data_IF_877643403377
#
_entry.id   IF_877643403377
#
_cell.length_a   1.000
_cell.length_b   1.000
_cell.length_c   1.000
_cell.angle_alpha   90.00
_cell.angle_beta   90.00
_cell.angle_gamma   90.00
#
_symmetry.space_group_name_H-M   'P 1'
#
loop_
_entity.id
_entity.type
_entity.pdbx_description
1 polymer ?
#
# COMPACT_ATOMS: atom_id res chain seq x y z
N UNK A 1 -41.52 -5.98 -5.32
CA UNK A 1 -41.57 -4.62 -4.85
C UNK A 1 -40.51 -5.28 -3.52
N UNK A 2 -39.76 -6.22 -3.29
CA UNK A 2 -38.51 -6.41 -2.10
C UNK A 2 -37.05 -6.06 -2.65
N UNK A 3 -36.68 -5.85 -3.54
CA UNK A 3 -35.43 -5.78 -4.14
C UNK A 3 -34.63 -4.58 -4.06
N UNK A 4 -35.24 -3.63 -4.12
CA UNK A 4 -34.74 -2.20 -3.77
C UNK A 4 -34.82 -1.69 -2.21
N UNK A 5 -35.32 -2.08 -1.08
CA UNK A 5 -35.11 -1.73 -0.14
C UNK A 5 -33.85 -2.50 0.22
N UNK A 6 -33.50 -3.67 0.31
CA UNK A 6 -32.19 -4.61 -0.01
C UNK A 6 -31.51 -4.10 -0.56
N UNK A 7 -31.08 -3.12 -1.54
CA UNK A 7 -29.98 -2.38 -2.11
C UNK A 7 -29.62 -1.31 -1.49
N UNK A 8 -30.58 -0.70 -0.65
CA UNK A 8 -30.59 0.78 -0.13
C UNK A 8 -29.77 0.09 1.10
N UNK A 9 -30.21 -0.75 2.01
CA UNK A 9 -30.01 -0.85 3.57
C UNK A 9 -28.43 -1.86 3.24
N UNK A 10 -28.08 -2.36 2.26
CA UNK A 10 -26.63 -2.54 1.78
C UNK A 10 -25.80 -1.27 1.12
N UNK A 11 -26.20 -0.81 0.66
CA UNK A 11 -25.54 0.23 0.27
C UNK A 11 -25.53 1.32 1.27
N UNK A 12 -26.16 1.78 2.08
CA UNK A 12 -26.20 2.65 3.33
C UNK A 12 -24.86 1.96 4.11
N UNK A 13 -25.24 0.47 4.82
CA UNK A 13 -24.29 0.19 5.77
C UNK A 13 -22.71 0.14 4.83
N UNK A 14 -22.89 0.14 4.39
CA UNK A 14 -21.10 0.57 3.41
C UNK A 14 -20.78 1.44 3.45
N UNK A 15 -21.89 2.69 3.01
CA UNK A 15 -21.40 4.33 3.27
C UNK A 15 -21.02 4.39 5.00
N UNK A 16 -22.15 3.47 5.69
CA UNK A 16 -21.66 3.80 7.07
C UNK A 16 -20.32 2.94 7.57
N UNK A 17 -19.79 2.00 7.22
CA UNK A 17 -18.34 1.66 7.31
C UNK A 17 -17.19 2.52 6.40
N UNK A 18 -17.61 2.98 5.32
CA UNK A 18 -16.63 3.74 4.95
C UNK A 18 -16.53 4.72 5.65
N UNK A 19 -17.84 5.76 5.99
CA UNK A 19 -17.26 7.00 7.15
C UNK A 19 -16.34 6.27 8.54
N UNK A 20 -16.88 5.41 9.17
CA UNK A 20 -16.00 4.61 10.02
C UNK A 20 -14.51 3.92 10.14
N UNK A 21 -14.44 4.10 8.72
CA UNK A 21 -12.88 4.18 8.50
C UNK A 21 -12.27 5.12 8.36
N UNK A 22 -12.52 6.14 7.84
CA UNK A 22 -12.09 7.67 7.73
C UNK A 22 -12.17 8.32 8.91
N UNK A 23 -13.06 8.15 9.91
CA UNK A 23 -12.75 8.44 11.48
C UNK A 23 -12.21 8.32 12.08
N UNK A 24 -11.60 6.30 11.70
CA UNK A 24 -10.90 5.69 12.73
C UNK A 24 -9.34 6.07 12.00
N UNK A 25 -9.27 6.18 11.31
CA UNK A 25 -7.84 7.13 10.47
C UNK A 25 -7.50 8.04 10.84
N UNK A 26 -8.65 9.32 11.40
CA UNK A 26 -8.16 10.72 12.10
C UNK A 26 -7.68 10.30 13.70
N UNK A 27 -8.57 9.27 14.18
CA UNK A 27 -8.54 9.08 15.46
C UNK A 27 -7.10 7.71 15.84
N UNK A 28 -6.69 7.34 14.39
CA UNK A 28 -5.17 6.88 14.42
C UNK A 28 -4.53 7.50 14.26
N UNK A 29 -4.16 8.72 13.91
CA UNK A 29 -3.56 9.84 13.55
C UNK A 29 -2.55 9.28 12.56
N UNK A 30 -3.12 8.36 11.21
CA UNK A 30 -2.71 7.97 10.22
C UNK A 30 -3.06 9.15 9.28
N UNK A 31 -4.13 9.89 9.58
CA UNK A 31 -4.66 11.67 8.85
C UNK A 31 -4.91 12.17 9.42
N UNK A 32 -4.79 13.61 9.82
CA UNK A 32 -5.24 14.39 10.89
C UNK A 32 -6.20 15.10 10.72
N UNK A 33 -6.94 15.10 9.89
CA UNK A 33 -8.46 15.76 8.96
C UNK A 33 -9.11 15.26 7.97
N UNK A 34 -9.81 15.20 7.35
CA UNK A 34 -10.53 15.72 5.84
C UNK A 34 -9.62 15.45 4.82
N UNK A 35 -9.12 17.03 5.12
CA UNK A 35 -8.12 17.44 4.25
C UNK A 35 -6.52 16.90 3.87
N UNK A 36 -6.20 16.36 4.74
CA UNK A 36 -5.51 15.49 4.78
C UNK A 36 -5.55 14.11 4.57
N UNK A 37 -6.67 13.63 4.74
CA UNK A 37 -7.22 12.07 4.04
C UNK A 37 -7.41 12.67 2.09
N UNK A 38 -7.91 13.42 1.77
CA UNK A 38 -8.31 14.11 0.47
C UNK A 38 -6.52 14.08 -0.06
N UNK A 39 -5.90 14.80 0.54
CA UNK A 39 -4.02 14.88 -0.17
C UNK A 39 -3.90 13.47 -0.10
N UNK A 40 -4.01 12.77 0.81
CA UNK A 40 -3.27 11.30 0.69
C UNK A 40 -4.31 10.22 -0.14
N UNK A 41 -5.38 10.27 -0.61
CA UNK A 41 -6.25 9.62 -1.17
C UNK A 41 -6.82 10.27 -2.36
N UNK A 42 -6.75 11.37 -2.39
CA UNK A 42 -7.36 11.79 -3.97
C UNK A 42 -9.16 12.20 -3.63
N UNK A 43 -9.71 11.80 -2.27
CA UNK A 43 -10.94 11.48 -1.99
C UNK A 43 -11.34 12.96 -1.81
N UNK A 44 -11.99 13.62 -2.33
CA UNK A 44 -12.76 15.13 -1.68
C UNK A 44 -12.96 15.29 -0.74
N UNK A 45 -12.60 15.98 0.35
CA UNK A 45 -13.40 16.20 1.32
C UNK A 45 -14.64 16.58 1.90
N UNK A 46 -15.03 17.50 0.63
CA UNK A 46 -16.82 17.51 0.18
C UNK A 46 -17.24 16.42 0.38
N UNK A 47 -16.74 15.28 -0.51
CA UNK A 47 -17.42 14.03 -0.84
C UNK A 47 -17.79 13.42 0.91
N UNK A 48 -16.61 13.36 1.59
CA UNK A 48 -16.39 12.78 2.67
C UNK A 48 -17.58 13.73 3.78
N UNK A 49 -17.56 14.78 3.75
CA UNK A 49 -18.60 15.18 4.44
C UNK A 49 -20.10 15.19 3.93
N UNK A 50 -20.23 14.66 2.61
CA UNK A 50 -21.67 14.67 2.04
C UNK A 50 -22.24 13.14 2.78
N UNK A 51 -21.41 12.03 2.70
CA UNK A 51 -21.18 10.82 2.70
C UNK A 51 -21.64 10.82 4.97
N UNK A 52 -20.71 11.56 5.22
CA UNK A 52 -21.11 11.51 6.89
C UNK A 52 -22.42 12.90 7.22
N UNK A 53 -22.83 13.54 6.36
CA UNK A 53 -24.14 13.86 6.61
C UNK A 53 -24.76 13.23 6.06
N UNK A 54 -25.44 12.39 4.88
CA UNK A 54 -25.90 11.12 4.89
C UNK A 54 -26.26 9.82 5.84
N UNK A 55 -24.98 9.64 6.61
CA UNK A 55 -24.96 8.76 7.82
C UNK A 55 -25.39 8.98 9.00
N UNK A 56 -25.20 10.38 9.26
CA UNK A 56 -25.43 10.65 10.50
C UNK A 56 -26.46 11.69 10.62
N UNK A 57 -27.21 12.26 9.61
CA UNK A 57 -28.27 13.12 9.81
C UNK A 57 -29.62 12.71 8.78
N UNK A 58 -29.17 11.38 8.14
CA UNK A 58 -30.11 11.35 7.17
C UNK A 58 -30.36 11.90 5.86
N UNK A 59 -29.28 12.64 5.96
CA UNK A 59 -29.52 13.92 4.75
C UNK A 59 -29.44 13.15 3.13
N UNK A 60 -29.37 13.92 1.82
CA UNK A 60 -29.50 13.51 0.51
C UNK A 60 -28.51 11.90 0.61
N UNK A 61 -28.94 11.11 0.00
CA UNK A 61 -28.24 10.10 -0.65
C UNK A 61 -26.57 10.15 -1.07
N UNK A 62 -25.97 9.60 -0.19
CA UNK A 62 -24.44 9.70 -0.99
C UNK A 62 -23.71 8.56 0.06
N UNK A 63 -23.27 7.64 -1.55
CA UNK A 63 -22.50 6.82 -1.49
C UNK A 63 -21.08 6.99 -1.62
N UNK A 64 -20.04 6.04 -1.09
CA UNK A 64 -18.44 6.00 -1.46
C UNK A 64 -18.58 5.60 -3.30
N UNK A 65 -17.55 5.85 -4.00
CA UNK A 65 -17.37 5.08 -4.77
C UNK A 65 -16.55 3.70 -4.98
N UNK A 66 -15.97 2.76 -5.83
CA UNK A 66 -15.12 1.83 -6.01
C UNK A 66 -13.71 2.33 -6.33
N UNK A 67 -13.52 3.59 -6.41
CA UNK A 67 -12.30 4.39 -6.16
C UNK A 67 -11.91 5.25 -5.54
N UNK A 68 -12.63 5.02 -4.30
CA UNK A 68 -12.66 5.65 -3.41
C UNK A 68 -11.96 4.36 -2.22
N UNK A 69 -12.32 3.40 -2.29
CA UNK A 69 -12.02 1.87 -1.60
C UNK A 69 -11.00 1.64 -2.00
N UNK A 70 -10.54 2.00 -3.51
CA UNK A 70 -9.26 1.45 -3.83
C UNK A 70 -7.86 2.60 -3.67
N UNK A 71 -8.41 3.83 -3.30
CA UNK A 71 -7.46 4.78 -2.92
C UNK A 71 -7.26 4.58 -1.02
N UNK A 72 -8.37 4.15 -0.67
CA UNK A 72 -7.56 3.79 0.79
C UNK A 72 -7.20 2.18 0.82
N UNK A 73 -7.29 1.55 0.32
CA UNK A 73 -6.87 0.08 0.50
C UNK A 73 -4.90 0.95 -0.18
N UNK A 74 -4.74 1.81 -1.10
CA UNK A 74 -3.53 2.01 -1.56
C UNK A 74 -2.71 2.98 -0.41
N UNK A 75 -3.48 3.78 0.13
CA UNK A 75 -2.87 5.04 0.47
C UNK A 75 -2.31 4.56 2.45
N UNK A 76 -3.81 3.69 2.91
CA UNK A 76 -3.75 3.01 4.77
C UNK A 76 -3.68 2.05 4.49
N UNK A 77 -3.56 1.09 3.35
CA UNK A 77 -4.00 -0.59 3.23
C UNK A 77 -5.45 -1.22 4.03
N UNK A 78 -6.35 -0.28 3.85
CA UNK A 78 -8.05 -0.97 4.02
C UNK A 78 -8.17 -1.89 3.15
N UNK A 79 -8.65 -3.20 4.02
CA UNK A 79 -9.34 -4.05 3.54
C UNK A 79 -10.86 -3.29 2.60
N UNK A 80 -10.84 -3.93 1.99
CA UNK A 80 -11.95 -3.49 0.91
C UNK A 80 -13.59 -4.72 1.61
N UNK A 81 -12.92 -5.99 1.39
CA UNK A 81 -13.89 -6.78 2.40
C UNK A 81 -14.79 -5.97 3.69
N UNK A 82 -13.93 -5.32 4.75
CA UNK A 82 -13.85 -4.93 5.95
C UNK A 82 -15.43 -3.71 5.22
N UNK A 83 -14.60 -3.24 4.17
CA UNK A 83 -16.24 -2.00 4.07
C UNK A 83 -16.94 -2.11 3.42
N UNK A 84 -17.15 -3.19 2.61
CA UNK A 84 -18.41 -4.08 1.91
C UNK A 84 -18.99 -4.90 2.65
N UNK A 85 -18.76 -5.74 3.03
CA UNK A 85 -19.45 -6.69 3.98
C UNK A 85 -18.96 -6.35 5.50
N UNK A 86 -18.57 -5.53 6.23
CA UNK A 86 -18.11 -5.48 7.77
C UNK A 86 -17.58 -6.77 7.85
N UNK A 87 -16.63 -7.78 7.15
CA UNK A 87 -16.21 -9.03 7.82
C UNK A 87 -14.50 -8.51 7.44
N UNK A 88 -14.06 -9.15 8.80
CA UNK A 88 -12.46 -9.58 8.80
C UNK A 88 -12.09 -8.15 9.38
N UNK A 89 -10.88 -7.90 9.41
CA UNK A 89 -9.95 -6.76 9.99
C UNK A 89 -10.17 -5.51 9.13
N UNK A 90 -10.13 -4.42 9.83
CA UNK A 90 -10.09 -3.29 8.90
C UNK A 90 -8.79 -2.57 8.23
N UNK A 91 -7.69 -2.91 8.95
CA UNK A 91 -6.16 -2.93 8.15
C UNK A 91 -5.67 -4.54 7.85
N UNK A 92 -5.39 -4.48 6.56
CA UNK A 92 -4.88 -5.98 6.24
C UNK A 92 -3.91 -6.28 6.92
N UNK A 93 -3.62 -7.30 7.53
CA UNK A 93 -2.13 -7.16 8.65
C UNK A 93 -0.95 -7.94 7.24
N UNK A 94 -0.37 -6.89 7.51
CA UNK A 94 0.93 -7.25 6.50
C UNK A 94 2.05 -8.38 6.86
N UNK A 95 1.18 -9.45 7.40
CA UNK A 95 2.28 -10.04 8.74
C UNK A 95 3.39 -11.42 7.50
N UNK A 96 3.17 -11.15 6.03
CA UNK A 96 3.65 -12.30 5.41
C UNK A 96 4.39 -11.85 4.33
N UNK A 97 4.74 -10.09 3.87
CA UNK A 97 5.06 -9.90 2.62
C UNK A 97 6.76 -8.60 3.29
N UNK A 98 6.49 -8.72 4.55
CA UNK A 98 8.31 -8.16 5.37
C UNK A 98 8.77 -9.03 5.53
N UNK A 99 8.99 -9.99 6.42
CA UNK A 99 9.94 -11.34 6.55
C UNK A 99 10.45 -11.79 5.36
N UNK A 100 9.56 -11.98 4.32
CA UNK A 100 9.85 -12.28 3.07
C UNK A 100 11.33 -11.86 1.87
N UNK A 101 10.88 -10.53 2.70
CA UNK A 101 11.86 -9.31 1.88
C UNK A 101 13.43 -9.02 2.14
N UNK A 102 12.93 -8.97 3.64
CA UNK A 102 14.21 -8.60 4.28
C UNK A 102 15.32 -9.72 4.67
N UNK A 103 14.82 -11.24 4.61
CA UNK A 103 15.58 -12.43 4.56
C UNK A 103 16.37 -12.08 3.27
N UNK A 104 15.88 -11.90 2.04
CA UNK A 104 16.49 -11.42 0.50
C UNK A 104 17.40 -10.35 0.71
N UNK A 105 17.20 -9.24 1.42
CA UNK A 105 18.01 -8.13 1.31
C UNK A 105 18.73 -8.66 2.14
N UNK A 106 19.12 -9.03 2.62
CA UNK A 106 20.04 -9.91 4.20
C UNK A 106 21.34 -10.52 3.38
N UNK A 107 20.33 -11.50 2.56
CA UNK A 107 21.59 -12.75 1.60
C UNK A 107 21.55 -11.45 0.21
N UNK A 108 21.08 -11.03 -0.14
CA UNK A 108 21.86 -10.28 -1.53
C UNK A 108 23.13 -9.34 -0.45
N UNK A 109 22.81 -8.35 0.56
CA UNK A 109 23.96 -7.53 1.21
C UNK A 109 25.09 -8.94 1.33
N UNK A 110 25.16 -10.01 1.49
CA UNK A 110 25.74 -11.12 1.63
C UNK A 110 26.44 -11.08 0.73
N UNK A 111 25.78 -11.77 -0.35
CA UNK A 111 26.42 -11.96 -1.31
C UNK A 111 27.05 -10.77 -1.95
N UNK A 112 26.81 -9.14 -2.05
CA UNK A 112 27.65 -8.32 -2.14
C UNK A 112 28.90 -7.83 -1.74
N UNK A 113 28.58 -8.40 -0.28
CA UNK A 113 29.59 -8.13 0.66
C UNK A 113 31.03 -9.20 0.68
N UNK A 114 30.24 -10.68 0.10
CA UNK A 114 31.51 -11.62 -0.40
C UNK A 114 31.94 -11.31 -1.71
N UNK A 115 31.27 -10.31 -2.56
CA UNK A 115 32.30 -9.84 -4.09
C UNK A 115 32.39 -8.99 -4.03
N UNK A 116 33.24 -8.27 -2.77
CA UNK A 116 33.73 -6.93 -3.05
C UNK A 116 35.20 -7.01 -3.79
N UNK A 117 35.66 -5.62 -4.64
CA UNK A 117 36.26 -6.06 -5.77
C UNK A 117 37.47 -6.17 -5.78
N UNK A 118 37.90 -6.27 -4.46
CA UNK A 118 39.46 -6.85 -3.96
C UNK A 118 40.02 -8.28 -4.57
N UNK A 119 38.68 -9.00 -5.18
CA UNK A 119 39.41 -10.66 -5.50
C UNK A 119 39.29 -10.18 -7.01
N UNK A 120 38.57 -9.02 -7.08
CA UNK A 120 38.83 -8.62 -9.21
C UNK A 120 40.27 -7.78 -9.31
N UNK A 121 40.54 -7.10 -8.28
CA UNK A 121 41.86 -6.27 -8.29
C UNK A 121 43.24 -7.34 -8.06
N UNK A 122 42.82 -8.52 -7.55
CA UNK A 122 44.01 -9.36 -7.22
C UNK A 122 43.90 -10.11 -8.85
N UNK A 123 42.73 -10.78 -9.48
CA UNK A 123 42.86 -11.49 -10.28
C UNK A 123 43.54 -10.47 -11.89
N UNK A 124 43.17 -9.40 -11.90
CA UNK A 124 43.69 -8.52 -12.78
C UNK A 124 45.43 -8.37 -12.32
N UNK A 125 45.56 -7.99 -11.61
CA UNK A 125 47.69 -8.40 -11.20
C UNK A 125 47.98 -9.43 -11.00
N UNK A 126 47.33 -10.15 -11.28
CA UNK A 126 47.99 -11.83 -11.44
C UNK A 126 47.68 -12.03 -12.90
N UNK A 127 47.07 -11.17 -13.84
CA UNK A 127 47.42 -11.20 -15.49
C UNK A 127 48.65 -10.61 -15.75
N UNK A 128 49.42 -10.10 -15.73
CA UNK A 128 50.75 -9.49 -15.60
C UNK A 128 51.82 -10.37 -15.37
N UNK A 129 52.21 -11.82 -16.42
CA UNK A 129 53.31 -12.07 -17.05
C UNK A 129 52.42 -13.10 -18.01
N UNK A 130 52.22 -12.82 -19.26
CA UNK A 130 54.13 -13.32 -20.06
C UNK A 130 53.83 -12.18 -21.57
N UNK A 131 54.43 -10.93 -21.47
CA UNK A 131 54.07 -10.38 -22.81
C UNK A 131 55.91 -10.25 -23.29
N UNK A 132 56.38 -10.96 -22.73
CA UNK A 132 57.95 -11.86 -23.53
C UNK A 132 57.91 -12.64 -24.82
N UNK A 133 56.89 -13.65 -24.40
CA UNK A 133 56.78 -15.08 -24.83
C UNK A 133 56.08 -14.35 -26.36
N UNK A 134 55.51 -13.34 -26.75
CA UNK A 134 55.14 -12.74 -28.31
C UNK A 134 56.14 -12.08 -28.85
N UNK A 135 57.66 -11.93 -28.51
CA UNK A 135 58.53 -11.71 -29.37
C UNK A 135 59.61 -12.57 -30.34
N UNK A 136 58.97 -13.71 -30.25
CA UNK A 136 59.61 -14.66 -30.89
C UNK A 136 59.07 -14.95 -32.59
N UNK A 137 57.93 -14.09 -32.73
CA UNK A 137 57.37 -14.52 -34.12
C UNK A 137 57.05 -12.99 -34.99
N UNK A 138 57.84 -12.26 -34.67
CA UNK A 138 58.50 -11.20 -35.36
C UNK A 138 60.07 -10.38 -35.50
#
# INVERSE_FOLDING_TARGET
MNNELNTTEIRFGIAERFFQVIEKLIEDHRAHNYRDVERLTGIEHQRINAIKSYVTKGSRPAYPNIEYFYSLQKAFNISIDYIVSGQGDMFRSNASELDSNRSREEELDRNKRANQPESILEMIRGIKVDVEHIKKFF
#
